data_IF_505850548170
#
_entry.id   IF_505850548170
#
_cell.length_a   1.000
_cell.length_b   1.000
_cell.length_c   1.000
_cell.angle_alpha   90.00
_cell.angle_beta   90.00
_cell.angle_gamma   90.00
#
_symmetry.space_group_name_H-M   'P 1'
#
loop_
_entity.id
_entity.type
_entity.pdbx_description
1 polymer ?
#
# COMPACT_ATOMS: atom_id res chain seq x y z
N UNK A 1 13.15 47.68 57.26
CA UNK A 1 13.81 46.72 56.12
C UNK A 1 13.03 45.66 56.30
N UNK A 2 13.15 45.01 57.38
CA UNK A 2 12.55 43.75 57.50
C UNK A 2 11.17 43.54 57.36
N UNK A 3 10.58 44.47 57.74
CA UNK A 3 9.20 44.72 57.38
C UNK A 3 8.66 45.12 55.84
N UNK A 4 9.24 45.60 55.39
CA UNK A 4 9.19 45.35 53.72
C UNK A 4 9.31 44.24 53.02
N UNK A 5 10.31 43.66 53.53
CA UNK A 5 10.40 42.02 52.98
C UNK A 5 9.53 41.53 53.81
N UNK A 6 8.98 41.03 54.21
CA UNK A 6 7.43 40.80 54.62
C UNK A 6 6.57 41.12 54.20
N UNK A 7 5.87 42.19 53.66
CA UNK A 7 5.07 42.57 52.78
C UNK A 7 4.70 42.27 51.55
N UNK A 8 6.57 42.28 50.46
CA UNK A 8 6.68 41.70 49.46
C UNK A 8 6.94 40.12 49.64
N UNK A 9 6.77 39.55 50.34
CA UNK A 9 6.99 38.29 50.64
C UNK A 9 5.47 37.79 50.68
N UNK A 10 4.58 38.31 51.74
CA UNK A 10 3.31 37.91 51.52
C UNK A 10 2.07 38.56 50.35
N UNK A 11 2.64 39.21 49.78
CA UNK A 11 2.28 39.80 48.24
C UNK A 11 2.14 38.80 47.03
N UNK A 12 3.70 38.01 47.29
CA UNK A 12 4.00 36.96 46.39
C UNK A 12 3.72 35.61 46.62
N UNK A 13 3.21 35.63 47.88
CA UNK A 13 2.89 34.18 48.61
C UNK A 13 1.41 34.22 48.06
N UNK A 14 1.12 35.56 47.98
CA UNK A 14 -1.02 35.87 47.23
C UNK A 14 -0.88 35.59 46.09
N UNK A 15 -0.04 36.38 45.35
CA UNK A 15 0.12 35.72 44.01
C UNK A 15 0.40 34.61 43.52
N UNK A 16 1.20 33.61 43.92
CA UNK A 16 1.67 32.27 43.97
C UNK A 16 0.54 31.37 43.78
N UNK A 17 -0.54 31.90 44.93
CA UNK A 17 -1.35 30.97 45.38
C UNK A 17 -2.70 31.19 44.12
N UNK A 18 -2.83 32.40 43.80
CA UNK A 18 -3.88 32.97 42.65
C UNK A 18 -3.78 31.97 41.34
N UNK A 19 -2.23 32.03 41.02
CA UNK A 19 -1.35 31.49 39.89
C UNK A 19 -1.80 30.22 39.58
N UNK A 20 -1.22 29.50 40.70
CA UNK A 20 -1.57 28.03 40.78
C UNK A 20 -2.47 27.31 40.99
N UNK A 21 -3.78 28.47 41.31
CA UNK A 21 -5.12 28.18 41.19
C UNK A 21 -5.94 28.02 39.84
N UNK A 22 -5.67 29.48 39.09
CA UNK A 22 -5.88 29.77 37.99
C UNK A 22 -5.32 28.29 37.08
N UNK A 23 -3.90 27.76 37.33
CA UNK A 23 -3.10 26.95 36.20
C UNK A 23 -4.00 25.48 36.67
N UNK A 24 -4.37 25.52 37.98
CA UNK A 24 -5.37 24.22 37.95
C UNK A 24 -6.48 24.03 37.19
N UNK A 25 -7.45 25.20 37.48
CA UNK A 25 -8.52 25.72 36.93
C UNK A 25 -8.47 25.24 35.23
N UNK A 26 -6.54 25.85 34.30
CA UNK A 26 -7.09 25.61 33.04
C UNK A 26 -7.16 24.05 32.86
N UNK A 27 -6.00 23.48 33.83
CA UNK A 27 -6.11 21.85 33.60
C UNK A 27 -7.28 21.39 33.69
N UNK A 28 -8.20 21.75 34.33
CA UNK A 28 -9.26 20.99 35.17
C UNK A 28 -10.49 21.05 33.24
N UNK A 29 -10.18 22.50 33.00
CA UNK A 29 -11.00 23.24 31.94
C UNK A 29 -10.75 22.45 30.19
N UNK A 30 -9.35 22.22 30.73
CA UNK A 30 -8.83 21.68 29.15
C UNK A 30 -9.18 19.88 29.39
N UNK A 31 -8.95 19.37 30.12
CA UNK A 31 -9.51 18.13 30.48
C UNK A 31 -11.07 17.87 30.51
N UNK A 32 -11.73 18.77 30.35
CA UNK A 32 -13.08 18.92 30.34
C UNK A 32 -13.34 18.94 28.78
N UNK A 33 -13.31 19.90 28.28
CA UNK A 33 -12.93 20.21 26.75
C UNK A 33 -12.85 19.02 25.90
N UNK A 34 -11.33 18.30 26.39
CA UNK A 34 -11.46 17.35 25.42
C UNK A 34 -12.30 16.25 25.95
N UNK A 35 -12.61 15.56 27.01
CA UNK A 35 -13.70 14.77 26.75
C UNK A 35 -14.92 15.08 26.11
N UNK A 36 -15.45 16.15 26.03
CA UNK A 36 -16.43 17.08 25.51
C UNK A 36 -16.08 16.69 23.27
N UNK A 37 -15.02 16.91 23.34
CA UNK A 37 -14.06 16.71 21.53
C UNK A 37 -14.53 15.03 21.89
N UNK A 38 -13.88 14.03 22.45
CA UNK A 38 -14.04 12.56 22.71
C UNK A 38 -15.26 12.89 22.38
N UNK A 39 -16.33 12.83 22.93
CA UNK A 39 -17.58 12.14 23.05
C UNK A 39 -18.63 12.79 21.66
N UNK A 40 -17.92 14.28 20.88
CA UNK A 40 -18.82 14.62 19.79
C UNK A 40 -17.84 14.30 18.29
N UNK A 41 -16.91 13.90 18.93
CA UNK A 41 -15.90 13.34 17.51
C UNK A 41 -15.89 11.55 17.22
N UNK A 42 -17.14 11.27 17.81
CA UNK A 42 -17.14 9.90 17.90
C UNK A 42 -17.87 9.41 16.77
N UNK A 43 -17.14 8.63 15.69
CA UNK A 43 -17.69 8.18 14.54
C UNK A 43 -18.53 6.76 15.03
N UNK A 44 -19.62 6.66 14.72
CA UNK A 44 -20.73 5.93 14.75
C UNK A 44 -20.08 4.54 13.38
N UNK A 45 -20.26 3.28 13.59
CA UNK A 45 -19.78 2.20 12.63
C UNK A 45 -21.12 2.18 11.79
N UNK A 46 -21.15 2.40 10.15
CA UNK A 46 -21.57 2.34 9.09
C UNK A 46 -22.58 1.02 9.21
N UNK A 47 -23.35 1.39 8.54
CA UNK A 47 -24.57 -0.25 8.98
C UNK A 47 -24.30 -1.12 7.79
N UNK A 48 -23.79 -2.39 8.28
CA UNK A 48 -23.29 -3.23 7.65
C UNK A 48 -24.77 -4.25 7.61
N UNK A 49 -25.25 -4.76 5.55
CA UNK A 49 -26.59 -5.65 6.24
C UNK A 49 -26.11 -6.76 6.13
N UNK A 50 -27.13 -7.57 7.24
CA UNK A 50 -27.18 -9.20 6.89
C UNK A 50 -27.14 -9.88 5.94
N UNK A 51 -27.82 -9.64 4.80
CA UNK A 51 -27.87 -10.12 3.42
C UNK A 51 -26.62 -9.03 2.33
N UNK A 52 -25.85 -8.73 2.20
CA UNK A 52 -25.23 -7.77 1.36
C UNK A 52 -25.37 -8.64 -0.31
N UNK A 53 -25.03 -9.74 -0.35
CA UNK A 53 -25.25 -10.37 -1.55
C UNK A 53 -26.92 -11.33 -2.36
N UNK A 54 -28.08 -10.57 -1.80
CA UNK A 54 -28.81 -11.17 -2.64
C UNK A 54 -29.16 -11.17 -3.55
N UNK A 55 -28.69 -10.26 -4.59
CA UNK A 55 -28.88 -10.26 -6.15
C UNK A 55 -27.95 -11.42 -6.49
N UNK A 56 -26.35 -11.57 -6.21
CA UNK A 56 -26.06 -12.64 -6.71
C UNK A 56 -26.13 -14.29 -6.06
N UNK A 57 -26.66 -14.32 -5.04
CA UNK A 57 -27.18 -15.13 -4.76
C UNK A 57 -28.54 -15.80 -5.83
N UNK A 58 -29.34 -15.01 -5.98
CA UNK A 58 -30.77 -15.05 -6.77
C UNK A 58 -30.53 -15.28 -8.52
N UNK A 59 -29.10 -14.99 -8.89
CA UNK A 59 -28.60 -15.22 -9.82
C UNK A 59 -28.13 -16.37 -9.93
N UNK A 60 -27.18 -17.30 -8.73
CA UNK A 60 -26.69 -18.56 -9.07
C UNK A 60 -27.42 -19.29 -8.65
N UNK A 61 -29.30 -19.37 -7.92
CA UNK A 61 -29.84 -19.97 -7.55
C UNK A 61 -30.68 -20.32 -9.01
N UNK A 62 -31.04 -19.14 -9.89
CA UNK A 62 -31.56 -19.43 -11.42
C UNK A 62 -30.52 -20.35 -12.26
N UNK A 63 -29.05 -19.96 -11.99
CA UNK A 63 -28.03 -20.50 -12.69
C UNK A 63 -28.21 -22.50 -12.73
N UNK A 64 -28.34 -22.52 -11.11
CA UNK A 64 -28.55 -24.24 -10.45
C UNK A 64 -29.91 -24.72 -10.98
N UNK A 65 -30.65 -24.03 -10.63
CA UNK A 65 -32.27 -24.31 -10.96
C UNK A 65 -32.06 -25.32 -12.14
N UNK A 66 -31.57 -24.26 -13.33
CA UNK A 66 -31.72 -24.78 -15.13
C UNK A 66 -30.65 -25.67 -15.46
N UNK A 67 -29.70 -25.96 -14.77
CA UNK A 67 -28.75 -27.00 -15.09
C UNK A 67 -29.14 -28.02 -14.23
N UNK A 68 -30.18 -28.20 -13.29
CA UNK A 68 -30.94 -29.26 -13.08
C UNK A 68 -31.96 -29.67 -13.59
N UNK A 69 -32.99 -29.03 -13.88
CA UNK A 69 -34.00 -29.31 -14.61
C UNK A 69 -33.96 -29.54 -16.08
N UNK A 70 -32.67 -29.41 -16.98
CA UNK A 70 -31.99 -29.76 -17.99
C UNK A 70 -31.49 -31.16 -17.84
N UNK A 71 -30.93 -31.70 -16.83
CA UNK A 71 -30.52 -33.10 -16.65
C UNK A 71 -31.59 -34.07 -16.30
N UNK A 72 -32.70 -33.44 -15.68
CA UNK A 72 -33.73 -34.46 -15.19
C UNK A 72 -34.64 -34.54 -16.52
N UNK A 73 -34.68 -33.27 -17.13
CA UNK A 73 -35.74 -33.32 -18.72
C UNK A 73 -35.15 -34.14 -19.42
N UNK A 74 -34.03 -34.15 -19.51
CA UNK A 74 -32.71 -35.27 -20.17
C UNK A 74 -33.49 -36.42 -20.12
N UNK A 75 -33.27 -36.69 -19.09
CA UNK A 75 -33.18 -37.94 -18.58
C UNK A 75 -34.77 -38.69 -19.21
N UNK A 76 -35.15 -38.05 -18.65
CA UNK A 76 -37.31 -37.89 -18.48
C UNK A 76 -37.22 -38.38 -20.05
N UNK A 77 -37.05 -37.54 -21.16
CA UNK A 77 -36.85 -37.85 -22.50
C UNK A 77 -36.17 -39.13 -22.97
N UNK A 78 -35.13 -39.49 -22.47
CA UNK A 78 -34.15 -40.77 -22.80
C UNK A 78 -35.06 -41.70 -22.22
N UNK A 79 -35.69 -41.70 -21.13
CA UNK A 79 -36.60 -42.85 -20.60
C UNK A 79 -38.07 -42.59 -21.56
N UNK A 80 -38.66 -41.85 -21.91
CA UNK A 80 -39.78 -41.86 -22.39
C UNK A 80 -39.19 -42.85 -24.05
N UNK A 81 -38.03 -42.22 -24.80
CA UNK A 81 -37.89 -42.76 -26.00
C UNK A 81 -37.35 -44.37 -25.80
N UNK A 82 -37.00 -45.03 -24.88
CA UNK A 82 -36.67 -45.98 -24.23
C UNK A 82 -37.83 -47.06 -24.10
N UNK A 83 -39.10 -46.55 -23.34
CA UNK A 83 -40.06 -47.02 -23.50
C UNK A 83 -40.88 -47.89 -24.63
N UNK A 84 -41.20 -46.23 -25.36
CA UNK A 84 -41.94 -46.11 -26.95
C UNK A 84 -41.16 -47.35 -27.90
N UNK A 85 -39.54 -47.75 -27.87
CA UNK A 85 -39.00 -48.20 -28.89
C UNK A 85 -38.76 -49.49 -27.74
N UNK A 86 -39.05 -49.99 -26.46
CA UNK A 86 -38.90 -50.88 -26.28
C UNK A 86 -40.80 -51.81 -26.38
N UNK A 87 -41.11 -51.00 -26.61
CA UNK A 87 -43.32 -51.41 -26.85
C UNK A 87 -42.97 -51.85 -28.47
N UNK A 88 -42.20 -51.43 -29.40
CA UNK A 88 -42.41 -51.50 -30.77
C UNK A 88 -41.84 -52.76 -31.04
N UNK A 89 -40.41 -53.10 -30.35
CA UNK A 89 -39.53 -54.32 -29.78
C UNK A 89 -40.74 -55.39 -29.76
N UNK A 90 -41.43 -55.55 -28.72
CA UNK A 90 -42.15 -56.46 -27.66
C UNK A 90 -43.09 -56.69 -28.76
N UNK A 91 -44.05 -55.98 -29.95
CA UNK A 91 -45.13 -55.69 -31.24
C UNK A 91 -44.36 -56.70 -32.16
N UNK A 92 -42.99 -56.68 -32.58
CA UNK A 92 -42.64 -57.22 -33.64
C UNK A 92 -41.94 -58.86 -33.66
N UNK A 93 -41.80 -59.68 -32.56
CA UNK A 93 -41.64 -60.74 -32.21
C UNK A 93 -40.61 -61.37 -32.08
N UNK A 94 -39.26 -60.23 -32.79
CA UNK A 94 -38.19 -60.96 -33.22
C UNK A 94 -36.79 -60.32 -32.44
N UNK A 95 -36.29 -60.95 -31.92
CA UNK A 95 -35.18 -60.77 -31.10
C UNK A 95 -33.83 -59.82 -31.76
N UNK A 96 -33.61 -59.73 -33.11
CA UNK A 96 -32.54 -59.06 -33.37
C UNK A 96 -33.51 -57.81 -34.44
N UNK A 97 -34.28 -57.51 -34.24
CA UNK A 97 -35.28 -55.96 -34.35
C UNK A 97 -34.38 -55.24 -33.32
N UNK A 98 -33.81 -55.13 -32.74
CA UNK A 98 -33.22 -54.20 -31.16
C UNK A 98 -31.62 -54.10 -31.99
N UNK A 99 -31.35 -55.07 -33.09
CA UNK A 99 -29.85 -54.88 -33.50
C UNK A 99 -29.27 -54.27 -34.80
N UNK A 100 -30.69 -54.25 -35.53
CA UNK A 100 -31.04 -53.42 -36.76
C UNK A 100 -31.18 -52.65 -37.04
N UNK A 101 -31.29 -51.56 -36.16
CA UNK A 101 -31.39 -49.91 -36.44
C UNK A 101 -30.62 -49.07 -35.27
N UNK A 102 -29.75 -49.39 -34.58
CA UNK A 102 -28.93 -48.64 -33.47
C UNK A 102 -28.48 -46.96 -33.88
N UNK A 103 -28.44 -47.06 -34.86
CA UNK A 103 -28.14 -45.74 -35.28
C UNK A 103 -29.45 -44.94 -35.53
N UNK A 104 -30.54 -45.13 -35.98
CA UNK A 104 -32.18 -44.50 -35.87
C UNK A 104 -32.19 -44.63 -34.21
N UNK A 105 -32.79 -45.30 -33.35
CA UNK A 105 -32.22 -45.92 -32.10
C UNK A 105 -31.75 -44.60 -31.50
N UNK A 106 -30.58 -44.53 -31.94
CA UNK A 106 -29.38 -43.54 -30.90
C UNK A 106 -29.99 -41.95 -31.39
N UNK A 107 -30.42 -41.83 -33.04
CA UNK A 107 -30.85 -40.21 -33.26
C UNK A 107 -32.17 -40.05 -32.46
N UNK A 108 -33.21 -40.76 -32.53
CA UNK A 108 -34.31 -40.54 -31.82
C UNK A 108 -34.16 -40.32 -30.17
N UNK A 109 -33.30 -40.94 -29.59
CA UNK A 109 -33.67 -40.80 -28.19
C UNK A 109 -32.36 -39.36 -27.75
N UNK A 110 -31.14 -38.99 -29.19
CA UNK A 110 -30.50 -38.08 -28.59
C UNK A 110 -31.74 -37.07 -28.89
N UNK A 111 -32.91 -37.21 -29.86
CA UNK A 111 -33.55 -35.70 -30.17
C UNK A 111 -34.61 -35.46 -28.56
N UNK A 112 -34.86 -36.46 -28.48
CA UNK A 112 -36.30 -36.50 -27.31
C UNK A 112 -35.59 -36.29 -26.27
N UNK A 113 -34.32 -36.96 -26.01
CA UNK A 113 -33.57 -36.09 -24.97
C UNK A 113 -33.46 -34.89 -24.66
N UNK A 114 -32.85 -33.82 -25.85
CA UNK A 114 -32.81 -32.45 -26.14
C UNK A 114 -33.74 -32.05 -25.95
N UNK A 115 -35.04 -32.44 -26.40
CA UNK A 115 -36.44 -31.78 -26.36
C UNK A 115 -36.82 -31.65 -25.08
N UNK A 116 -36.67 -32.75 -24.15
CA UNK A 116 -36.84 -32.94 -22.91
C UNK A 116 -35.68 -32.32 -21.98
N UNK A 117 -34.58 -31.83 -22.50
CA UNK A 117 -33.80 -31.07 -21.46
C UNK A 117 -34.10 -29.70 -21.63
N UNK A 118 -34.58 -28.86 -22.96
CA UNK A 118 -35.28 -27.94 -23.13
C UNK A 118 -36.14 -27.67 -22.06
N UNK A 119 -37.29 -28.63 -22.59
CA UNK A 119 -38.69 -28.42 -21.12
C UNK A 119 -38.29 -28.00 -19.97
N UNK A 120 -36.95 -29.28 -19.27
CA UNK A 120 -37.30 -29.53 -18.09
C UNK A 120 -36.50 -28.29 -17.63
N UNK A 121 -35.44 -27.44 -18.00
CA UNK A 121 -34.71 -26.17 -18.44
C UNK A 121 -35.59 -25.08 -17.98
N UNK A 122 -36.45 -25.00 -18.85
CA UNK A 122 -37.63 -23.74 -18.70
C UNK A 122 -38.30 -24.23 -17.47
N UNK A 123 -39.03 -25.37 -17.16
CA UNK A 123 -40.05 -25.54 -16.00
C UNK A 123 -39.15 -25.23 -14.83
N UNK A 124 -37.88 -25.76 -14.50
CA UNK A 124 -37.03 -25.43 -13.52
C UNK A 124 -36.64 -24.34 -13.17
N UNK A 125 -36.30 -23.18 -14.12
CA UNK A 125 -36.31 -22.08 -14.57
C UNK A 125 -37.23 -21.27 -13.81
N UNK A 126 -38.31 -21.34 -14.32
CA UNK A 126 -39.78 -21.04 -13.67
C UNK A 126 -39.72 -20.88 -12.09
N UNK A 127 -39.48 -22.37 -11.75
CA UNK A 127 -39.70 -22.60 -10.30
C UNK A 127 -38.51 -21.92 -9.91
N UNK A 128 -37.57 -22.32 -9.87
CA UNK A 128 -36.60 -21.27 -9.34
C UNK A 128 -36.32 -19.96 -9.42
N UNK A 129 -36.94 -18.95 -10.50
CA UNK A 129 -37.45 -17.42 -10.72
C UNK A 129 -38.33 -17.16 -9.50
N UNK A 130 -39.69 -18.13 -8.85
CA UNK A 130 -40.31 -17.50 -8.05
C UNK A 130 -40.13 -17.85 -6.86
N UNK A 131 -39.44 -19.43 -6.44
CA UNK A 131 -38.56 -19.05 -5.51
C UNK A 131 -37.84 -18.16 -4.74
N UNK A 132 -36.88 -18.08 -5.47
CA UNK A 132 -35.45 -17.04 -5.83
C UNK A 132 -36.29 -15.74 -5.21
N UNK A 133 -37.21 -15.07 -5.65
CA UNK A 133 -38.23 -13.99 -5.25
C UNK A 133 -38.81 -14.03 -3.83
N UNK A 134 -39.06 -14.85 -3.55
CA UNK A 134 -39.93 -15.27 -2.30
C UNK A 134 -38.65 -14.74 -0.86
N UNK A 135 -37.44 -15.65 -1.48
CA UNK A 135 -36.16 -15.73 -0.50
C UNK A 135 -36.12 -14.56 -0.70
N UNK A 136 -35.48 -13.89 -1.62
CA UNK A 136 -34.73 -12.63 -1.88
C UNK A 136 -35.78 -11.30 -0.88
N UNK A 137 -36.94 -11.58 -1.34
CA UNK A 137 -38.35 -10.64 -0.81
C UNK A 137 -38.08 -10.71 1.14
N UNK A 138 -37.49 -11.71 1.66
CA UNK A 138 -37.59 -12.41 2.63
C UNK A 138 -36.30 -11.48 3.61
N UNK A 139 -35.06 -11.95 2.65
CA UNK A 139 -33.93 -11.29 3.01
C UNK A 139 -33.65 -9.80 3.14
N UNK A 140 -34.57 -9.46 1.99
CA UNK A 140 -34.79 -7.43 1.84
C UNK A 140 -35.53 -7.23 3.86
N UNK A 141 -36.49 -7.93 3.80
CA UNK A 141 -37.28 -7.66 4.70
C UNK A 141 -36.75 -7.39 6.32
N UNK A 142 -35.75 -8.73 6.40
CA UNK A 142 -34.80 -9.06 7.58
C UNK A 142 -33.48 -7.83 7.60
N UNK A 143 -33.26 -7.43 6.61
CA UNK A 143 -32.39 -6.38 5.81
C UNK A 143 -32.98 -4.99 6.71
N UNK A 144 -34.48 -4.71 6.62
CA UNK A 144 -35.55 -3.20 6.61
C UNK A 144 -35.45 -3.43 8.08
N UNK A 145 -35.35 -4.69 8.76
CA UNK A 145 -35.59 -4.45 9.99
C UNK A 145 -34.47 -4.49 10.59
N UNK A 146 -33.19 -4.70 10.44
CA UNK A 146 -32.26 -4.85 11.01
C UNK A 146 -31.32 -3.26 10.60
N UNK A 147 -31.89 -2.81 9.55
CA UNK A 147 -31.37 -1.31 9.41
C UNK A 147 -32.67 -0.53 10.67
N UNK A 148 -33.52 -0.85 10.49
CA UNK A 148 -34.48 -0.11 11.42
C UNK A 148 -33.86 -0.12 13.13
N UNK A 149 -33.35 -1.43 13.55
CA UNK A 149 -32.95 -1.90 14.67
C UNK A 149 -31.31 -1.24 15.19
N UNK A 150 -30.67 -0.63 13.88
CA UNK A 150 -29.56 -0.08 14.15
C UNK A 150 -29.22 1.23 13.74
N UNK A 151 -30.96 1.76 13.18
CA UNK A 151 -31.01 3.08 13.57
C UNK A 151 -31.17 3.59 14.67
N UNK A 152 -32.00 3.04 15.31
CA UNK A 152 -32.36 2.75 16.71
C UNK A 152 -31.57 2.93 17.50
N UNK A 153 -30.62 2.27 17.61
CA UNK A 153 -29.52 2.19 18.51
C UNK A 153 -28.47 3.35 18.49
N UNK A 154 -27.87 3.59 16.83
CA UNK A 154 -27.33 4.41 17.13
C UNK A 154 -28.09 5.62 17.31
N UNK A 155 -29.22 6.28 17.06
CA UNK A 155 -30.18 7.19 17.85
C UNK A 155 -30.16 7.20 19.15
N UNK A 156 -30.17 6.09 19.99
CA UNK A 156 -30.20 5.84 21.53
C UNK A 156 -28.75 6.39 21.84
N UNK A 157 -27.60 5.80 21.23
CA UNK A 157 -26.14 6.37 21.80
C UNK A 157 -25.87 7.38 21.62
N UNK A 158 -26.24 8.36 19.99
CA UNK A 158 -26.11 10.00 20.26
C UNK A 158 -27.23 10.40 20.67
N UNK A 159 -28.13 9.87 21.73
CA UNK A 159 -29.23 10.97 22.52
C UNK A 159 -28.34 10.64 24.00
N UNK A 160 -27.76 9.74 24.46
CA UNK A 160 -26.77 9.41 25.48
C UNK A 160 -25.56 9.85 25.46
N UNK A 161 -25.00 10.00 24.21
CA UNK A 161 -23.49 11.09 24.24
C UNK A 161 -24.20 12.29 24.79
N UNK A 162 -25.22 13.01 23.72
CA UNK A 162 -24.96 13.91 23.93
C UNK A 162 -26.15 14.62 25.19
N UNK A 163 -26.58 13.72 25.90
CA UNK A 163 -27.04 13.89 27.46
C UNK A 163 -25.65 13.26 28.24
N UNK A 164 -24.92 12.85 28.41
CA UNK A 164 -23.50 13.08 28.89
C UNK A 164 -22.85 14.37 28.54
N UNK A 165 -22.66 14.58 27.37
CA UNK A 165 -22.15 15.95 27.13
C UNK A 165 -22.62 17.55 27.20
N UNK A 166 -24.23 17.13 27.33
CA UNK A 166 -25.07 18.57 28.48
C UNK A 166 -24.61 18.50 29.76
N UNK A 167 -24.68 17.24 30.62
CA UNK A 167 -24.20 16.78 32.12
C UNK A 167 -22.74 17.16 31.97
N UNK A 168 -22.26 17.09 31.33
CA UNK A 168 -20.83 17.27 31.56
C UNK A 168 -20.59 18.62 31.25
N UNK A 169 -21.00 19.50 30.44
CA UNK A 169 -20.53 20.68 30.21
C UNK A 169 -21.40 21.64 31.51
N UNK A 170 -22.82 21.01 32.01
CA UNK A 170 -22.95 21.92 32.86
C UNK A 170 -22.68 21.85 34.57
N UNK A 171 -21.73 20.45 34.54
CA UNK A 171 -20.72 20.31 35.25
C UNK A 171 -19.72 21.29 35.72
N UNK A 172 -19.11 21.56 34.32
CA UNK A 172 -17.92 22.93 34.00
C UNK A 172 -18.37 23.95 33.92
N UNK A 173 -19.73 24.14 34.31
CA UNK A 173 -20.25 25.65 33.85
C UNK A 173 -19.48 26.26 35.78
N UNK A 174 -19.20 25.87 36.78
CA UNK A 174 -19.17 26.49 37.61
C UNK A 174 -17.54 26.60 38.37
N UNK A 175 -16.73 25.67 37.20
CA UNK A 175 -15.10 25.92 37.22
C UNK A 175 -14.89 26.87 35.95
N UNK A 176 -15.66 27.08 35.17
CA UNK A 176 -15.65 28.63 34.11
C UNK A 176 -16.07 29.49 35.11
N UNK A 177 -16.67 29.81 35.50
CA UNK A 177 -17.26 30.74 36.78
C UNK A 177 -16.13 31.17 37.67
N UNK A 178 -15.44 30.46 38.41
CA UNK A 178 -14.31 30.33 39.81
C UNK A 178 -13.15 30.34 38.46
N UNK A 179 -12.74 30.46 37.21
CA UNK A 179 -11.96 30.71 36.77
C UNK A 179 -11.89 32.18 36.53
N UNK A 180 -12.87 33.00 35.85
CA UNK A 180 -12.99 34.53 35.54
C UNK A 180 -13.29 35.09 36.62
N UNK A 181 -13.56 34.78 37.72
CA UNK A 181 -13.54 35.06 39.69
C UNK A 181 -11.97 35.33 39.68
N UNK A 182 -11.05 34.29 39.56
CA UNK A 182 -9.67 34.11 39.70
C UNK A 182 -9.03 35.01 39.00
N UNK A 183 -9.59 35.48 37.89
CA UNK A 183 -8.43 36.06 36.78
C UNK A 183 -9.02 37.37 37.08
N UNK A 184 -10.09 37.69 37.70
CA UNK A 184 -9.94 39.07 38.19
C UNK A 184 -9.67 39.52 39.63
N UNK A 185 -9.77 38.27 40.58
CA UNK A 185 -9.13 38.82 41.85
C UNK A 185 -7.30 39.10 41.37
N UNK A 186 -7.20 38.21 40.53
CA UNK A 186 -5.48 38.29 40.23
C UNK A 186 -5.12 39.49 39.44
N UNK A 187 -5.67 39.70 38.71
CA UNK A 187 -6.02 41.08 37.69
C UNK A 187 -5.66 42.06 39.06
N UNK A 188 -6.87 42.01 39.62
CA UNK A 188 -7.03 43.38 40.87
C UNK A 188 -5.66 43.06 41.65
N UNK A 189 -4.86 41.98 42.20
CA UNK A 189 -3.46 42.03 43.06
C UNK A 189 -2.53 42.49 42.08
N UNK A 190 -2.80 41.96 40.63
CA UNK A 190 -1.08 42.79 40.36
C UNK A 190 -1.54 44.48 39.77
N UNK A 191 -2.72 44.54 39.80
CA UNK A 191 -3.13 45.87 39.60
C UNK A 191 -2.40 46.89 40.79
N UNK A 192 -2.40 46.60 42.05
CA UNK A 192 -2.15 47.24 43.03
C UNK A 192 -0.81 46.89 43.80
N UNK A 193 0.28 45.44 42.91
CA UNK A 193 1.02 45.30 43.52
C UNK A 193 2.43 45.84 42.98
N UNK A 194 3.62 45.66 43.64
CA UNK A 194 4.80 45.99 43.57
C UNK A 194 5.68 45.59 42.25
N UNK A 195 4.94 44.24 41.64
CA UNK A 195 5.25 43.73 40.59
C UNK A 195 5.36 44.49 39.39
N UNK A 196 6.76 44.12 38.24
CA UNK A 196 6.40 44.89 36.96
C UNK A 196 5.67 43.74 36.07
N UNK A 197 5.01 44.17 35.26
CA UNK A 197 4.07 43.60 34.34
C UNK A 197 5.06 42.43 33.99
N UNK A 198 5.80 42.42 33.13
CA UNK A 198 7.18 41.40 32.33
C UNK A 198 6.99 40.63 33.55
N UNK A 199 7.37 40.41 35.36
CA UNK A 199 7.16 39.56 35.86
C UNK A 199 6.06 39.08 36.07
N UNK A 200 4.95 39.24 36.11
CA UNK A 200 3.41 38.72 36.48
C UNK A 200 3.15 37.65 35.52
N UNK A 201 3.90 36.58 35.96
CA UNK A 201 4.13 35.27 34.96
C UNK A 201 4.19 33.89 36.28
N UNK A 202 3.24 33.04 36.46
CA UNK A 202 3.49 31.94 37.30
C UNK A 202 4.95 31.88 37.62
N UNK A 203 5.92 30.91 36.39
CA UNK A 203 7.03 30.69 37.10
C UNK A 203 7.93 31.93 37.25
N UNK A 204 7.61 33.63 36.95
CA UNK A 204 8.65 33.84 37.49
C UNK A 204 8.31 34.84 38.81
N UNK A 205 6.77 34.71 39.38
CA UNK A 205 6.40 34.64 40.75
C UNK A 205 6.88 33.62 41.60
N UNK A 206 6.82 32.36 41.49
CA UNK A 206 7.28 31.33 42.05
C UNK A 206 8.91 31.21 42.36
N UNK A 207 9.50 31.55 41.20
CA UNK A 207 10.92 32.07 41.51
C UNK A 207 11.59 33.28 42.53
N UNK A 208 10.78 34.47 41.85
CA UNK A 208 10.75 35.74 42.99
C UNK A 208 10.32 35.17 44.57
N UNK A 209 9.12 34.25 44.32
CA UNK A 209 8.57 34.02 46.02
C UNK A 209 10.06 33.13 46.68
N UNK A 210 10.62 31.99 46.03
CA UNK A 210 11.73 31.25 46.48
C UNK A 210 12.70 32.12 47.08
N UNK A 211 13.29 33.05 45.83
CA UNK A 211 13.88 34.33 46.21
C UNK A 211 14.09 35.02 47.72
N UNK A 212 13.10 35.05 48.29
CA UNK A 212 12.52 36.08 49.40
C UNK A 212 12.56 35.08 50.49
N UNK A 213 11.85 33.72 50.39
CA UNK A 213 11.72 32.82 51.33
C UNK A 213 13.01 32.50 51.83
N UNK A 214 13.45 32.52 50.51
CA UNK A 214 15.19 31.93 50.86
C UNK A 214 15.94 32.73 51.92
N UNK A 215 15.71 33.90 52.15
CA UNK A 215 16.26 35.19 52.75
C UNK A 215 17.70 35.59 51.65
N UNK A 216 17.42 35.28 50.35
CA UNK A 216 18.72 35.82 49.35
C UNK A 216 18.85 36.73 49.16
N UNK A 217 17.68 37.68 49.04
CA UNK A 217 17.31 39.04 48.57
C UNK A 217 16.81 39.48 49.04
N UNK A 218 17.13 41.31 49.61
CA UNK A 218 16.13 42.17 50.45
C UNK A 218 15.49 43.19 49.09
N UNK A 219 15.88 43.35 48.47
CA UNK A 219 15.25 44.40 47.37
C UNK A 219 14.76 43.33 45.75
N UNK A 220 13.68 43.87 45.33
CA UNK A 220 12.93 43.42 44.31
C UNK A 220 13.98 43.62 42.87
N UNK A 221 14.53 44.89 42.91
CA UNK A 221 15.60 45.03 41.72
C UNK A 221 16.93 44.35 41.66
N UNK A 222 17.63 43.33 42.72
CA UNK A 222 18.71 42.57 42.59
C UNK A 222 17.84 40.95 42.21
N UNK A 223 17.05 40.68 42.82
CA UNK A 223 15.79 39.28 42.50
C UNK A 223 15.22 39.25 41.17
N UNK A 224 15.27 40.97 40.31
CA UNK A 224 15.07 40.87 38.85
C UNK A 224 16.31 40.56 38.32
N UNK A 225 17.35 41.11 38.59
CA UNK A 225 18.21 40.91 37.72
C UNK A 225 18.82 39.95 37.68
N UNK A 226 18.54 38.91 39.24
CA UNK A 226 19.00 37.44 38.99
C UNK A 226 17.67 36.41 38.03
N UNK A 227 16.40 36.36 38.82
CA UNK A 227 15.88 36.29 37.47
C UNK A 227 16.12 36.36 35.89
N UNK A 228 16.40 37.30 35.64
CA UNK A 228 16.81 37.72 33.86
C UNK A 228 17.67 36.96 33.59
N UNK A 229 18.66 36.95 34.62
CA UNK A 229 20.36 36.35 34.05
C UNK A 229 20.01 34.75 34.06
N UNK A 230 18.90 34.54 35.00
CA UNK A 230 18.67 32.44 35.16
C UNK A 230 18.02 32.88 33.24
N UNK A 231 16.85 33.24 32.81
CA UNK A 231 15.93 33.36 31.46
C UNK A 231 17.12 33.53 30.52
N UNK A 232 17.98 34.35 30.61
CA UNK A 232 18.90 34.53 29.68
C UNK A 232 20.14 33.23 29.07
N UNK A 233 20.33 32.83 30.47
CA UNK A 233 21.18 31.51 30.47
C UNK A 233 20.14 29.99 30.29
N UNK A 234 19.12 29.55 30.31
CA UNK A 234 17.98 28.80 30.42
C UNK A 234 18.05 29.06 29.00
N UNK A 235 17.58 30.24 27.64
CA UNK A 235 17.24 30.41 26.59
C UNK A 235 18.92 30.02 25.93
N UNK A 236 20.04 30.43 26.75
CA UNK A 236 21.40 29.80 25.85
C UNK A 236 21.85 28.44 26.07
N UNK A 237 21.38 27.31 26.86
CA UNK A 237 21.07 25.97 26.63
C UNK A 237 20.59 25.57 25.94
N UNK A 238 18.28 25.75 25.54
CA UNK A 238 18.05 25.73 25.07
C UNK A 238 18.42 25.92 23.04
N UNK A 239 19.31 26.88 23.17
CA UNK A 239 19.74 26.88 21.70
C UNK A 239 21.03 26.37 21.45
N UNK A 240 21.81 26.08 22.68
CA UNK A 240 22.79 25.10 22.01
C UNK A 240 22.52 24.05 21.95
N UNK A 241 21.10 23.41 22.78
CA UNK A 241 20.74 22.26 22.33
C UNK A 241 19.94 21.83 20.97
N UNK A 242 19.72 22.98 20.37
CA UNK A 242 19.37 23.09 18.62
C UNK A 242 19.93 22.87 18.09
N UNK A 243 21.57 23.46 18.13
CA UNK A 243 22.87 24.00 17.80
C UNK A 243 23.14 22.10 17.41
N UNK A 244 23.28 21.87 18.80
CA UNK A 244 23.49 20.31 18.85
C UNK A 244 22.93 19.27 18.01
N UNK A 245 21.53 19.38 17.75
CA UNK A 245 20.19 18.68 17.39
C UNK A 245 20.92 18.67 15.69
N UNK A 246 21.05 20.33 15.33
CA UNK A 246 21.01 20.30 13.83
C UNK A 246 22.56 19.81 13.49
N UNK A 247 23.45 19.71 13.92
CA UNK A 247 24.99 19.33 13.82
C UNK A 247 25.04 17.92 13.66
N UNK A 248 24.16 16.87 14.56
CA UNK A 248 23.38 15.77 14.68
C UNK A 248 23.04 15.42 13.11
N UNK A 249 22.44 15.94 12.39
CA UNK A 249 21.60 15.32 11.52
C UNK A 249 22.45 15.93 10.25
N UNK A 250 23.24 17.15 10.77
CA UNK A 250 24.69 17.49 9.27
C UNK A 250 25.30 16.27 9.23
N UNK A 251 26.02 15.93 10.23
CA UNK A 251 26.77 14.58 10.63
C UNK A 251 26.50 13.18 9.53
N UNK A 252 24.90 13.08 10.01
CA UNK A 252 24.32 11.82 9.67
C UNK A 252 24.19 11.93 8.21
N UNK A 253 23.89 13.42 7.54
CA UNK A 253 23.71 13.62 6.11
C UNK A 253 24.95 13.43 5.67
N UNK A 254 25.87 14.04 6.08
CA UNK A 254 27.53 13.80 5.90
C UNK A 254 27.69 12.10 5.82
N UNK A 255 27.76 11.30 6.55
CA UNK A 255 27.39 9.55 6.73
C UNK A 255 26.84 9.37 5.45
N UNK A 256 25.82 9.71 4.83
CA UNK A 256 24.95 9.38 3.99
C UNK A 256 25.33 9.53 2.56
N UNK A 257 26.18 10.44 2.65
CA UNK A 257 26.71 11.25 1.32
C UNK A 257 28.09 10.20 1.12
N UNK A 258 28.58 9.83 1.94
CA UNK A 258 30.23 9.31 2.31
C UNK A 258 29.90 7.48 1.59
N UNK A 259 28.57 7.33 2.73
CA UNK A 259 28.18 5.81 1.79
C UNK A 259 27.61 5.59 0.39
N UNK A 260 27.22 6.61 -0.19
CA UNK A 260 27.10 7.03 -1.71
C UNK A 260 28.20 7.15 -2.67
N UNK A 261 28.82 7.41 -2.27
CA UNK A 261 30.26 8.23 -3.03
C UNK A 261 31.24 6.50 -3.21
N UNK A 262 31.25 5.85 -1.96
CA UNK A 262 31.64 4.68 -2.06
C UNK A 262 31.05 3.69 -3.24
N UNK A 263 29.52 3.69 -3.04
CA UNK A 263 29.10 3.06 -3.92
C UNK A 263 29.38 3.64 -5.58
N UNK A 264 29.11 4.96 -5.77
CA UNK A 264 29.28 5.35 -6.54
C UNK A 264 30.92 5.21 -7.48
N UNK A 265 31.80 4.77 -6.64
CA UNK A 265 33.32 4.71 -6.31
C UNK A 265 33.18 3.46 -7.31
N UNK A 266 32.44 2.33 -6.90
CA UNK A 266 32.58 0.41 -6.93
C UNK A 266 31.91 0.41 -8.33
N UNK A 267 30.62 1.20 -8.18
CA UNK A 267 30.33 1.50 -9.46
C UNK A 267 31.20 2.31 -11.00
N UNK A 268 32.21 2.72 -10.55
CA UNK A 268 32.97 3.36 -11.74
C UNK A 268 33.74 2.07 -11.84
N UNK A 269 34.32 1.46 -10.48
CA UNK A 269 35.55 0.30 -11.03
C UNK A 269 34.83 -0.61 -11.50
N UNK A 270 33.55 -1.04 -11.40
CA UNK A 270 33.04 -1.83 -12.46
C UNK A 270 32.74 -1.00 -14.01
N UNK A 271 32.60 -0.23 -14.16
CA UNK A 271 32.50 0.23 -15.31
C UNK A 271 33.79 0.26 -16.31
N UNK A 272 34.83 0.86 -15.40
CA UNK A 272 36.46 0.75 -16.23
C UNK A 272 36.60 -0.84 -16.56
N UNK A 273 36.48 -1.61 -15.39
CA UNK A 273 36.87 -3.26 -16.31
C UNK A 273 35.77 -4.02 -16.90
N UNK A 274 34.46 -3.47 -17.49
CA UNK A 274 33.36 -3.80 -18.51
C UNK A 274 34.80 -2.79 -19.66
N UNK A 275 35.05 -1.88 -19.77
CA UNK A 275 35.47 -0.76 -20.53
C UNK A 275 36.85 -1.56 -21.17
N UNK A 276 38.15 -1.97 -20.35
CA UNK A 276 38.97 -3.00 -20.65
C UNK A 276 38.68 -3.64 -21.06
N UNK A 277 37.44 -4.84 -20.81
CA UNK A 277 37.06 -5.84 -21.44
C UNK A 277 36.27 -5.94 -22.50
N UNK A 278 35.82 -4.78 -22.72
CA UNK A 278 35.06 -4.25 -24.23
C UNK A 278 36.27 -3.75 -25.30
N UNK A 279 37.53 -3.05 -24.64
CA UNK A 279 38.45 -2.77 -25.45
C UNK A 279 39.54 -3.98 -25.86
N UNK A 280 39.69 -4.77 -25.29
CA UNK A 280 40.15 -6.32 -25.37
C UNK A 280 39.42 -7.16 -26.50
N UNK A 281 38.62 -7.14 -26.51
CA UNK A 281 37.23 -7.72 -27.54
C UNK A 281 37.07 -6.99 -28.89
N UNK A 282 37.30 -5.47 -28.91
CA UNK A 282 37.25 -4.82 -29.80
C UNK A 282 38.75 -4.86 -30.95
N UNK A 283 40.14 -4.90 -30.41
CA UNK A 283 41.35 -4.96 -30.59
C UNK A 283 40.93 -7.03 -30.90
N UNK A 284 40.36 -8.16 -30.65
CA UNK A 284 40.38 -9.05 -31.14
C UNK A 284 39.57 -9.17 -32.14
N UNK A 285 38.30 -8.42 -32.06
CA UNK A 285 37.70 -7.90 -33.25
C UNK A 285 38.79 -7.38 -34.57
N UNK A 286 39.63 -6.39 -34.23
CA UNK A 286 40.09 -5.81 -35.23
C UNK A 286 41.15 -6.74 -36.05
N UNK A 287 41.81 -7.30 -35.02
CA UNK A 287 42.89 -8.43 -35.57
C UNK A 287 42.10 -9.46 -36.34
N UNK A 288 41.09 -9.98 -36.24
CA UNK A 288 40.15 -10.97 -36.50
C UNK A 288 39.78 -10.59 -37.78
N UNK A 289 39.32 -9.03 -38.08
CA UNK A 289 39.11 -8.93 -39.38
C UNK A 289 40.14 -8.59 -40.34
N UNK A 290 41.39 -8.21 -39.70
CA UNK A 290 42.79 -7.77 -40.34
C UNK A 290 43.13 -9.29 -41.22
N UNK A 291 42.81 -10.33 -40.60
CA UNK A 291 43.20 -11.62 -40.81
C UNK A 291 42.12 -12.24 -41.98
N UNK A 292 40.96 -12.23 -41.56
CA UNK A 292 39.79 -12.32 -42.76
C UNK A 292 40.05 -11.54 -44.06
N UNK A 293 40.77 -10.21 -43.79
CA UNK A 293 40.94 -9.65 -44.70
C UNK A 293 42.06 -10.22 -45.90
N UNK A 294 42.68 -10.29 -45.41
CA UNK A 294 43.93 -11.09 -45.96
C UNK A 294 43.87 -12.51 -46.55
N UNK A 295 43.24 -13.49 -45.78
CA UNK A 295 42.76 -14.52 -46.44
C UNK A 295 41.49 -14.74 -47.57
N UNK A 296 40.92 -13.90 -47.51
CA UNK A 296 40.40 -13.38 -49.26
C UNK A 296 40.95 -12.76 -50.14
N UNK A 297 41.69 -11.74 -50.24
CA UNK A 297 43.49 -11.45 -50.91
C UNK A 297 43.40 -12.78 -51.48
N UNK A 298 43.99 -13.48 -50.64
CA UNK A 298 44.90 -14.35 -51.04
C UNK A 298 44.04 -15.78 -51.75
N UNK A 299 42.75 -15.87 -51.37
CA UNK A 299 41.69 -16.65 -51.85
C UNK A 299 41.64 -16.38 -53.39
N UNK A 300 40.98 -14.96 -53.43
CA UNK A 300 41.10 -14.03 -54.67
C UNK A 300 42.01 -13.81 -55.87
N UNK A 301 43.72 -14.18 -55.34
CA UNK A 301 44.84 -14.24 -56.22
C UNK A 301 44.56 -15.55 -56.43
N UNK A 302 44.75 -16.44 -55.86
CA UNK A 302 44.75 -17.78 -55.74
C UNK A 302 43.74 -18.34 -56.72
N UNK A 303 42.12 -18.17 -56.66
CA UNK A 303 41.55 -18.14 -58.15
C UNK A 303 41.90 -17.53 -58.98
N UNK A 304 42.11 -16.48 -59.17
CA UNK A 304 42.86 -15.88 -60.28
C UNK A 304 43.77 -16.58 -61.49
N UNK A 305 44.56 -17.01 -60.22
CA UNK A 305 46.05 -18.06 -61.07
C UNK A 305 45.58 -19.05 -61.27
N UNK A 306 44.91 -19.47 -60.58
CA UNK A 306 44.15 -21.71 -61.29
C UNK A 306 43.37 -20.84 -62.13
N UNK A 307 42.68 -19.87 -62.56
CA UNK A 307 41.62 -19.79 -64.01
C UNK A 307 42.87 -19.66 -65.45
N UNK A 308 43.91 -19.03 -64.87
CA UNK A 308 44.48 -19.15 -65.72
C UNK A 308 45.71 -20.26 -66.46
N UNK A 309 45.80 -20.40 -65.46
CA UNK A 309 46.95 -22.17 -65.64
C UNK A 309 45.40 -22.86 -65.92
N UNK A 310 44.14 -23.23 -66.07
CA UNK A 310 43.11 -23.86 -66.32
C UNK A 310 42.96 -23.41 -67.86
N UNK A 311 43.23 -22.23 -68.33
CA UNK A 311 43.25 -21.67 -70.00
C UNK A 311 44.24 -22.27 -70.03
N UNK A 312 45.44 -22.27 -69.97
CA UNK A 312 46.61 -22.19 -70.53
C UNK A 312 46.61 -24.29 -70.84
N UNK A 313 45.95 -24.80 -69.30
CA UNK A 313 45.91 -25.98 -70.07
C UNK A 313 45.04 -26.94 -70.78
N UNK A 314 43.93 -26.25 -70.87
CA UNK A 314 42.81 -26.49 -71.94
C UNK A 314 43.35 -26.04 -73.38
N UNK A 315 44.18 -25.23 -73.29
CA UNK A 315 45.26 -24.36 -75.29
C UNK A 315 46.47 -25.48 -74.95
N UNK A 316 46.94 -26.10 -74.34
CA UNK A 316 47.97 -27.19 -74.46
C UNK A 316 47.92 -28.51 -74.37
N UNK A 317 46.71 -29.34 -74.02
CA UNK A 317 46.65 -30.37 -73.16
C UNK A 317 47.42 -31.03 -72.68
N UNK A 318 47.78 -30.40 -71.30
CA UNK A 318 48.77 -30.41 -70.03
C UNK A 318 47.93 -31.42 -69.66
N UNK A 319 48.70 -32.91 -68.83
CA UNK A 319 47.81 -33.30 -68.07
C UNK A 319 48.73 -33.08 -66.51
N UNK A 320 48.41 -32.00 -65.87
CA UNK A 320 48.78 -31.35 -64.79
C UNK A 320 47.82 -31.94 -63.30
N UNK A 321 47.95 -31.97 -62.34
CA UNK A 321 46.67 -32.85 -61.05
C UNK A 321 46.57 -31.28 -60.62
N UNK A 322 45.23 -30.71 -61.11
CA UNK A 322 44.95 -30.04 -60.30
C UNK A 322 43.95 -29.67 -59.20
N UNK A 323 43.54 -30.61 -58.78
CA UNK A 323 42.46 -31.11 -57.36
C UNK A 323 43.50 -30.83 -56.33
N UNK A 324 44.61 -31.14 -56.41
CA UNK A 324 45.71 -31.52 -55.05
C UNK A 324 45.94 -29.69 -54.56
N UNK A 325 46.15 -29.26 -55.21
CA UNK A 325 45.89 -27.66 -55.22
C UNK A 325 45.24 -26.73 -54.64
N UNK A 326 43.90 -26.94 -55.24
CA UNK A 326 42.83 -26.25 -54.53
C UNK A 326 42.39 -26.91 -53.03
N UNK A 327 42.76 -28.04 -53.18
CA UNK A 327 42.39 -28.54 -51.73
C UNK A 327 43.35 -28.37 -50.62
N UNK A 328 44.99 -27.60 -51.30
CA UNK A 328 45.88 -27.46 -50.47
C UNK A 328 45.57 -26.29 -49.67
N UNK A 329 45.05 -25.51 -50.76
CA UNK A 329 44.49 -23.71 -50.50
C UNK A 329 43.25 -23.53 -49.75
N UNK A 330 41.88 -24.24 -50.06
CA UNK A 330 40.93 -24.45 -48.86
C UNK A 330 41.42 -24.63 -47.58
N UNK A 331 42.35 -25.44 -47.51
CA UNK A 331 42.84 -26.29 -46.25
C UNK A 331 43.40 -25.05 -45.57
N UNK A 332 44.13 -24.45 -45.74
CA UNK A 332 45.28 -23.32 -45.13
C UNK A 332 44.38 -21.95 -45.03
N UNK A 333 43.33 -21.70 -46.07
CA UNK A 333 42.38 -20.40 -45.66
C UNK A 333 41.43 -21.08 -44.25
N UNK A 334 40.63 -22.37 -44.07
CA UNK A 334 40.12 -22.91 -42.99
C UNK A 334 41.08 -22.98 -42.25
N UNK A 335 42.23 -23.14 -41.69
CA UNK A 335 43.08 -23.51 -40.88
C UNK A 335 43.14 -21.94 -39.91
N UNK A 336 43.77 -20.91 -40.81
CA UNK A 336 43.53 -19.63 -40.61
C UNK A 336 42.41 -18.64 -40.05
N UNK A 337 41.36 -19.21 -40.59
CA UNK A 337 40.04 -18.64 -40.10
C UNK A 337 39.73 -19.22 -39.09
N UNK A 338 40.22 -20.49 -38.62
CA UNK A 338 39.80 -21.30 -37.46
C UNK A 338 40.63 -20.83 -36.25
N UNK A 339 42.33 -20.71 -36.57
CA UNK A 339 42.92 -19.88 -35.18
C UNK A 339 42.20 -18.54 -35.19
N UNK A 340 42.38 -17.48 -36.25
CA UNK A 340 41.46 -16.56 -35.98
C UNK A 340 39.94 -16.40 -35.34
N UNK A 341 39.39 -17.34 -34.89
CA UNK A 341 38.28 -17.54 -34.48
C UNK A 341 38.12 -18.08 -33.11
N UNK A 342 39.10 -18.93 -32.57
CA UNK A 342 39.61 -19.50 -31.53
C UNK A 342 40.43 -18.30 -30.31
N UNK A 343 40.70 -17.45 -30.82
CA UNK A 343 41.29 -16.31 -30.31
C UNK A 343 40.24 -14.94 -29.94
N UNK A 344 39.60 -15.18 -30.29
CA UNK A 344 38.03 -14.91 -29.19
C UNK A 344 37.82 -15.28 -28.03
#
# INVERSE_FOLDING_TARGET
MQDSVREVLAYLKTARELEIGLMKLDKLEKHSNWKILQLEGKAYPEFQPPNARIEQERADAKSKARAIGAVFGGIAGFVFEFVEEWRIVEASGSPLAWFGNLVVFGMAAATCAAIGAGIGALISWGVGAIVGVIRSNAKEAENKVAKEKWKAKVARARKADAEAVAEFRSSSLPICELRVLYERMLNEHYSDGPIYRKYQTLPAICQLYEYFDSGRFAKLADAYNQYELEVRLDRLIDNSEKALQVLCEIRDSQRLLYDALLDIRDSIDSVNKNIDKCFEALNGIAYSQEVSSICLQQTALATTLLSQIGFYKNRHELSLPFHMFEGALIGINARLLSQARRMK
#
